data_IF_052047911658
#
_entry.id   IF_052047911658
#
_cell.length_a   1.000
_cell.length_b   1.000
_cell.length_c   1.000
_cell.angle_alpha   90.00
_cell.angle_beta   90.00
_cell.angle_gamma   90.00
#
_symmetry.space_group_name_H-M   'P 1'
#
loop_
_entity.id
_entity.type
_entity.pdbx_description
1 polymer ?
#
# COMPACT_ATOMS: atom_id res chain seq x y z
N UNK A 1 -25.18 -3.75 -11.82
CA UNK A 1 -23.95 -5.25 -11.99
C UNK A 1 -22.84 -4.24 -13.12
N UNK A 2 -23.22 -3.58 -14.06
CA UNK A 2 -21.64 -3.46 -14.63
C UNK A 2 -21.23 -2.25 -13.78
N UNK A 3 -21.55 -1.47 -13.11
CA UNK A 3 -20.94 -0.74 -11.95
C UNK A 3 -19.73 -1.13 -11.16
N UNK A 4 -20.75 -2.55 -10.57
CA UNK A 4 -19.93 -2.91 -9.02
C UNK A 4 -18.60 -3.83 -9.86
N UNK A 5 -18.78 -4.54 -11.27
CA UNK A 5 -17.67 -4.93 -12.12
C UNK A 5 -16.53 -4.11 -12.70
N UNK A 6 -16.95 -2.86 -12.85
CA UNK A 6 -15.95 -2.19 -13.42
C UNK A 6 -15.20 -1.31 -11.93
N UNK A 7 -15.79 -1.35 -10.96
CA UNK A 7 -15.25 -0.88 -9.90
C UNK A 7 -14.38 -1.63 -8.87
N UNK A 8 -15.00 -3.06 -9.25
CA UNK A 8 -13.61 -4.35 -8.87
C UNK A 8 -12.79 -4.74 -10.03
N UNK A 9 -12.66 -3.93 -10.79
CA UNK A 9 -11.99 -4.38 -11.91
C UNK A 9 -10.52 -3.29 -11.78
N UNK A 10 -11.32 -2.20 -11.69
CA UNK A 10 -10.40 -1.13 -11.25
C UNK A 10 -9.34 -1.30 -9.59
N UNK A 11 -10.00 -1.84 -8.86
CA UNK A 11 -9.82 -2.29 -7.47
C UNK A 11 -8.60 -2.87 -7.66
N UNK A 12 -8.55 -3.97 -8.21
CA UNK A 12 -7.87 -5.00 -8.47
C UNK A 12 -6.77 -4.67 -9.55
N UNK A 13 -6.64 -4.00 -10.53
CA UNK A 13 -5.97 -3.17 -10.78
C UNK A 13 -4.50 -2.74 -10.48
N UNK A 14 -5.67 -1.62 -9.76
CA UNK A 14 -4.78 -0.75 -8.75
C UNK A 14 -4.56 -1.42 -7.64
N UNK A 15 -5.06 -2.60 -7.06
CA UNK A 15 -4.00 -2.95 -5.63
C UNK A 15 -3.38 -4.29 -6.72
N UNK A 16 -3.09 -5.14 -7.41
CA UNK A 16 -2.03 -6.08 -7.80
C UNK A 16 -0.86 -5.20 -8.77
N UNK A 17 -1.40 -4.04 -8.88
CA UNK A 17 -0.31 -3.26 -9.75
C UNK A 17 0.96 -2.62 -8.59
N UNK A 18 2.38 -3.40 -9.27
CA UNK A 18 3.49 -2.96 -7.84
C UNK A 18 3.35 -1.32 -7.69
N UNK A 19 3.61 -1.16 -6.03
CA UNK A 19 3.91 0.26 -5.73
C UNK A 19 4.36 0.01 -4.22
N UNK A 20 4.36 0.58 -3.32
CA UNK A 20 5.01 0.81 -1.94
C UNK A 20 4.36 -0.64 -1.01
N UNK A 21 2.77 -0.62 -0.80
CA UNK A 21 2.22 -2.18 -0.18
C UNK A 21 2.84 -3.14 -0.65
N UNK A 22 2.87 -3.44 -1.82
CA UNK A 22 3.10 -4.54 -2.92
C UNK A 22 4.96 -5.11 -2.40
N UNK A 23 5.77 -3.95 -2.88
CA UNK A 23 7.36 -3.99 -2.09
C UNK A 23 6.96 -4.35 -0.92
N UNK A 24 6.44 -3.71 0.02
CA UNK A 24 6.65 -4.00 1.66
C UNK A 24 6.52 -5.47 2.05
N UNK A 25 5.26 -6.14 1.52
CA UNK A 25 4.41 -7.49 1.60
C UNK A 25 5.50 -8.41 0.82
N UNK A 26 6.21 -7.92 -0.43
CA UNK A 26 6.94 -9.34 -0.69
C UNK A 26 8.38 -9.26 0.20
N UNK A 27 8.81 -7.81 0.86
CA UNK A 27 9.70 -8.15 1.56
C UNK A 27 9.43 -8.83 2.78
N UNK A 28 8.40 -8.41 3.19
CA UNK A 28 7.73 -8.42 4.46
C UNK A 28 7.75 -10.65 4.40
N UNK A 29 7.07 -10.76 3.46
CA UNK A 29 7.36 -12.27 2.49
C UNK A 29 8.67 -13.41 2.77
N UNK A 30 9.80 -12.35 2.14
CA UNK A 30 10.71 -12.92 1.68
C UNK A 30 11.58 -13.28 3.35
N UNK A 31 11.32 -12.35 4.19
CA UNK A 31 12.15 -12.24 5.52
C UNK A 31 11.36 -12.68 6.53
N UNK A 32 10.10 -12.70 6.46
CA UNK A 32 9.12 -13.43 7.88
C UNK A 32 8.51 -14.53 7.13
N UNK A 33 8.08 -14.64 6.10
CA UNK A 33 6.93 -15.52 5.62
C UNK A 33 5.45 -14.92 5.82
N UNK A 34 4.85 -16.47 4.95
CA UNK A 34 3.23 -15.49 4.72
C UNK A 34 2.91 -15.21 5.70
N UNK A 35 2.86 -16.36 6.78
CA UNK A 35 1.90 -16.23 8.24
C UNK A 35 2.35 -15.22 8.74
N UNK A 36 3.49 -14.26 9.25
CA UNK A 36 4.00 -13.49 9.91
C UNK A 36 3.68 -12.37 8.90
N UNK A 37 3.68 -12.35 8.01
CA UNK A 37 3.10 -11.13 6.77
C UNK A 37 1.34 -10.82 6.96
N UNK A 38 0.90 -11.53 7.00
CA UNK A 38 -0.71 -11.89 7.74
C UNK A 38 -1.02 -10.54 8.48
N UNK A 39 -0.90 -9.79 9.21
CA UNK A 39 -1.25 -8.97 9.75
C UNK A 39 -1.09 -7.63 9.18
N UNK A 40 0.04 -7.80 8.68
CA UNK A 40 0.52 -6.52 7.31
C UNK A 40 -0.49 -6.35 6.40
N UNK A 41 -0.69 -7.61 5.46
CA UNK A 41 -1.40 -7.57 4.41
C UNK A 41 -3.43 -7.18 5.13
N UNK A 42 -3.69 -8.05 6.13
CA UNK A 42 -5.13 -7.87 6.83
C UNK A 42 -5.07 -5.90 7.23
N UNK A 43 -3.89 -5.29 8.00
CA UNK A 43 -3.74 -4.11 8.21
C UNK A 43 -4.26 -3.05 6.84
N UNK A 44 -3.03 -3.34 5.43
CA UNK A 44 -3.18 -3.10 4.40
C UNK A 44 -5.14 -3.26 3.96
N UNK A 45 -5.47 -4.25 4.03
CA UNK A 45 -6.66 -4.49 3.41
C UNK A 45 -8.00 -3.57 4.28
N UNK A 46 -7.87 -3.35 5.14
CA UNK A 46 -8.85 -2.74 6.57
C UNK A 46 -8.36 -1.29 6.18
N UNK A 47 -6.99 -0.92 6.16
CA UNK A 47 -6.59 0.60 6.03
C UNK A 47 -7.20 1.14 5.01
N UNK A 48 -6.75 0.66 4.07
CA UNK A 48 -7.34 1.16 2.46
C UNK A 48 -9.16 1.26 2.64
N UNK A 49 -9.61 0.29 2.96
CA UNK A 49 -11.21 -0.28 2.83
C UNK A 49 -12.06 0.92 3.92
N UNK A 50 -11.03 1.09 5.25
CA UNK A 50 -11.68 2.54 5.90
C UNK A 50 -11.57 3.75 4.94
N UNK A 51 -10.06 3.55 4.68
CA UNK A 51 -10.01 5.07 4.20
C UNK A 51 -10.73 5.27 2.26
N UNK A 52 -11.51 4.41 2.17
CA UNK A 52 -12.37 4.35 0.92
C UNK A 52 -13.92 5.03 2.00
N UNK A 53 -14.11 4.06 2.75
CA UNK A 53 -15.70 4.73 3.57
C UNK A 53 -15.31 6.36 3.93
N UNK A 54 -14.58 6.14 4.31
CA UNK A 54 -14.30 7.84 4.84
C UNK A 54 -14.59 8.90 3.97
N UNK A 55 -13.46 8.58 3.19
CA UNK A 55 -13.45 9.61 1.80
C UNK A 55 -14.74 9.33 1.24
N UNK A 56 -15.37 8.03 0.54
CA UNK A 56 -16.83 8.38 -0.06
C UNK A 56 -18.08 8.93 0.88
N UNK A 57 -18.11 8.62 1.94
CA UNK A 57 -19.23 9.26 3.19
C UNK A 57 -18.63 10.53 3.14
N UNK A 58 -17.49 10.96 3.40
CA UNK A 58 -17.37 12.79 3.24
C UNK A 58 -17.02 13.29 2.01
N UNK A 59 -16.92 12.68 0.62
CA UNK A 59 -16.83 13.26 -0.31
C UNK A 59 -16.76 14.78 -0.68
N UNK A 60 -18.21 14.89 -0.32
CA UNK A 60 -18.26 16.28 -0.78
C UNK A 60 -17.51 17.57 -0.03
N UNK A 61 -17.50 17.00 1.34
CA UNK A 61 -16.48 17.82 1.93
C UNK A 61 -15.20 18.40 1.59
N UNK A 62 -14.45 16.97 1.15
CA UNK A 62 -12.89 16.84 0.95
C UNK A 62 -12.87 17.08 -0.53
N UNK A 63 -13.27 17.06 -1.51
CA UNK A 63 -13.32 17.08 -2.65
C UNK A 63 -12.71 18.85 -2.97
N UNK A 64 -12.96 19.90 -1.69
CA UNK A 64 -12.60 21.28 -2.15
C UNK A 64 -11.06 20.97 -1.63
N UNK A 65 -10.81 20.39 -0.80
CA UNK A 65 -9.46 20.67 -0.24
C UNK A 65 -8.02 19.60 -0.56
N UNK A 66 -8.58 19.02 -1.49
CA UNK A 66 -7.71 17.94 -2.27
C UNK A 66 -6.58 18.52 -2.68
N UNK A 67 -6.43 19.91 -3.61
CA UNK A 67 -5.60 20.49 -4.14
C UNK A 67 -4.03 20.92 -2.86
N UNK A 68 -4.74 21.26 -1.70
CA UNK A 68 -3.81 21.41 -0.67
C UNK A 68 -2.98 20.49 0.06
N UNK A 69 -4.18 19.48 0.50
CA UNK A 69 -3.51 18.18 1.08
C UNK A 69 -2.82 17.25 0.34
N UNK A 70 -3.11 17.38 -1.32
CA UNK A 70 -2.04 16.26 -1.72
C UNK A 70 -0.64 16.39 -1.40
N UNK A 71 0.28 18.10 -1.73
CA UNK A 71 1.62 17.87 -1.64
C UNK A 71 1.67 17.13 -0.22
N UNK A 72 1.28 17.67 0.42
CA UNK A 72 1.71 17.74 2.34
C UNK A 72 1.54 16.04 2.34
N UNK A 73 0.69 15.19 2.21
CA UNK A 73 0.31 14.04 1.97
C UNK A 73 1.66 13.25 1.20
N UNK A 74 2.35 13.33 -0.38
CA UNK A 74 2.81 13.30 -0.84
C UNK A 74 4.03 13.04 0.09
N UNK A 75 4.46 14.60 0.77
CA UNK A 75 5.93 14.51 1.39
C UNK A 75 5.62 14.05 2.49
N UNK A 76 4.81 13.58 3.16
CA UNK A 76 4.61 12.48 4.95
C UNK A 76 4.63 11.16 4.26
N UNK A 77 4.50 10.80 2.80
CA UNK A 77 4.50 9.78 2.41
C UNK A 77 5.81 9.53 2.14
N UNK A 78 6.55 10.03 1.45
CA UNK A 78 7.67 9.92 0.87
C UNK A 78 8.86 9.83 1.89
N UNK A 79 8.85 10.51 2.80
CA UNK A 79 9.60 10.89 3.68
C UNK A 79 9.57 9.17 5.00
N UNK A 80 8.29 8.59 4.67
CA UNK A 80 8.11 7.30 5.24
C UNK A 80 8.29 6.59 4.44
N UNK A 81 8.70 6.48 3.33
CA UNK A 81 8.99 5.47 2.17
C UNK A 81 10.55 5.30 2.20
N UNK A 82 11.06 6.73 2.06
CA UNK A 82 12.31 7.00 2.44
C UNK A 82 12.93 6.21 3.69
N UNK A 83 12.36 6.29 5.03
CA UNK A 83 12.77 5.49 6.32
C UNK A 83 12.55 3.95 6.20
N UNK A 84 11.34 3.76 5.73
CA UNK A 84 11.30 2.45 5.37
C UNK A 84 12.27 1.38 4.36
N UNK A 85 12.98 2.32 3.62
CA UNK A 85 14.36 1.78 2.36
C UNK A 85 15.10 1.33 3.69
N UNK A 86 15.35 3.04 4.20
CA UNK A 86 17.10 2.42 5.40
C UNK A 86 16.33 1.52 6.03
N UNK A 87 15.15 1.58 6.29
CA UNK A 87 14.53 0.53 7.42
C UNK A 87 15.08 -1.44 6.67
N UNK A 88 14.80 -1.50 5.47
CA UNK A 88 14.96 -2.40 4.46
C UNK A 88 16.40 -2.76 4.02
N UNK A 89 16.97 -1.92 4.02
CA UNK A 89 18.56 -1.85 3.27
C UNK A 89 19.40 -2.05 4.87
N UNK A 90 19.00 -1.74 6.05
CA UNK A 90 19.85 -1.92 7.25
C UNK A 90 19.57 -3.93 7.46
N UNK A 91 18.18 -4.22 7.04
CA UNK A 91 18.22 -5.48 7.30
C UNK A 91 19.13 -6.10 6.56
N UNK A 92 19.80 -5.88 5.59
CA UNK A 92 21.11 -6.09 4.48
C UNK A 92 22.08 -6.46 5.49
N UNK A 93 22.53 -5.42 6.11
CA UNK A 93 23.85 -5.23 7.37
C UNK A 93 24.25 -6.37 7.50
N UNK A 94 25.41 -6.97 7.57
CA UNK A 94 26.08 -7.84 8.56
C UNK A 94 25.89 -7.47 10.24
N UNK A 95 25.76 -8.94 11.04
CA UNK A 95 25.99 -8.73 12.28
C UNK A 95 24.67 -8.12 12.75
N UNK A 96 24.12 -7.38 12.46
CA UNK A 96 22.80 -7.05 13.19
C UNK A 96 21.20 -7.70 12.48
N UNK A 97 21.15 -8.62 13.40
CA UNK A 97 20.01 -9.60 13.92
C UNK A 97 19.55 -8.73 14.74
N UNK A 98 19.27 -7.63 14.63
CA UNK A 98 18.15 -6.92 15.32
C UNK A 98 16.82 -8.01 14.76
N UNK A 99 16.05 -7.70 15.96
CA UNK A 99 14.94 -8.65 16.02
C UNK A 99 14.16 -7.47 15.04
N UNK A 100 14.38 -8.00 13.22
CA UNK A 100 13.15 -7.60 12.23
C UNK A 100 11.86 -7.52 12.87
N UNK A 101 11.42 -6.81 12.82
CA UNK A 101 9.37 -7.00 13.03
C UNK A 101 8.86 -7.05 11.77
N UNK A 102 8.13 -7.76 11.39
CA UNK A 102 7.12 -7.11 10.23
C UNK A 102 6.15 -6.52 10.12
N UNK A 103 5.97 -5.68 9.79
CA UNK A 103 4.93 -4.31 9.91
C UNK A 103 3.58 -4.99 10.63
N UNK A 104 3.05 -4.27 11.83
CA UNK A 104 2.16 -5.10 12.15
C UNK A 104 0.74 -4.22 11.77
N UNK A 105 -0.60 -5.03 11.77
CA UNK A 105 -1.75 -4.43 11.62
C UNK A 105 -2.16 -3.35 11.72
N UNK A 106 -1.79 -2.14 12.75
CA UNK A 106 -1.94 -0.79 12.87
C UNK A 106 -1.15 -0.16 12.11
N UNK A 107 0.24 -0.41 12.04
CA UNK A 107 0.94 0.23 11.23
C UNK A 107 0.69 0.10 9.45
N UNK A 108 0.18 -0.70 9.30
CA UNK A 108 -0.15 -0.89 7.77
C UNK A 108 -1.04 -0.41 7.55
N UNK A 109 -2.08 -0.10 8.36
CA UNK A 109 -3.83 0.44 8.10
C UNK A 109 -3.26 2.36 8.46
N UNK A 110 -2.15 2.87 9.19
CA UNK A 110 -2.36 3.94 9.55
C UNK A 110 -1.18 4.47 8.03
N UNK A 111 -0.60 3.65 7.85
CA UNK A 111 0.21 3.94 6.28
C UNK A 111 -0.59 3.76 4.78
N UNK A 112 -1.68 3.88 5.05
CA UNK A 112 -2.36 3.91 4.07
C UNK A 112 -3.24 5.50 3.81
N UNK A 113 -2.81 6.30 5.28
CA UNK A 113 -2.94 7.94 5.37
C UNK A 113 -2.15 8.83 4.52
N UNK A 114 -1.23 8.02 4.52
CA UNK A 114 0.29 8.64 3.69
C UNK A 114 1.01 8.22 2.96
N UNK A 115 -0.08 6.93 2.02
CA UNK A 115 -0.23 6.17 0.79
C UNK A 115 -0.30 7.37 -0.35
N UNK A 116 0.10 7.72 -1.32
CA UNK A 116 0.31 8.69 -2.29
C UNK A 116 -1.39 7.65 -3.03
N UNK A 117 -0.84 6.37 -3.44
CA UNK A 117 -1.46 5.63 -4.06
C UNK A 117 -2.71 5.12 -3.31
N UNK A 118 -2.53 5.10 -2.65
CA UNK A 118 -3.83 4.71 -2.08
C UNK A 118 -4.92 5.45 -1.88
N UNK A 119 -4.46 6.97 -1.86
CA UNK A 119 -5.34 8.24 -1.72
C UNK A 119 -5.80 8.36 -3.59
N UNK A 120 -4.93 8.22 -4.33
CA UNK A 120 -5.47 8.21 -5.65
C UNK A 120 -6.17 7.00 -6.05
N UNK A 121 -6.07 6.28 -5.62
CA UNK A 121 -6.73 4.76 -6.01
C UNK A 121 -8.13 4.88 -5.29
N UNK A 122 -8.16 5.77 -3.85
CA UNK A 122 -9.61 5.97 -3.34
C UNK A 122 -10.05 7.38 -3.70
N UNK A 123 -9.67 8.31 -4.47
CA UNK A 123 -10.39 9.30 -4.60
C UNK A 123 -10.91 9.38 -5.61
N UNK A 124 -10.33 9.00 -7.34
CA UNK A 124 -10.70 8.33 -8.79
C UNK A 124 -11.69 7.34 -8.24
N UNK A 125 -11.82 6.40 -7.18
CA UNK A 125 -12.68 5.38 -6.84
C UNK A 125 -14.53 6.49 -6.76
N UNK A 126 -14.24 7.28 -5.77
CA UNK A 126 -15.23 8.26 -5.32
C UNK A 126 -15.63 9.04 -6.86
N UNK A 127 -14.93 9.59 -7.05
CA UNK A 127 -14.98 10.39 -8.58
C UNK A 127 -15.67 9.54 -9.70
N UNK A 128 -15.43 8.17 -9.46
CA UNK A 128 -16.20 7.64 -10.86
C UNK A 128 -17.35 6.69 -10.84
N UNK A 129 -17.36 6.60 -9.53
CA UNK A 129 -18.19 5.31 -8.86
C UNK A 129 -19.08 5.65 -7.75
N UNK A 130 -18.69 7.09 -6.97
CA UNK A 130 -19.97 7.29 -5.91
C UNK A 130 -21.25 7.57 -6.55
N UNK A 131 -22.10 7.18 -6.00
CA UNK A 131 -23.29 7.67 -6.57
C UNK A 131 -23.71 9.22 -5.59
N UNK A 132 -24.60 9.64 -7.02
CA UNK A 132 -24.36 11.91 -7.04
C UNK A 132 -25.77 11.88 -5.11
N UNK A 133 -26.13 10.45 -5.16
CA UNK A 133 -27.22 11.11 -3.60
C UNK A 133 -26.52 10.14 -2.83
N UNK A 134 -24.71 10.02 -2.38
CA UNK A 134 -24.11 10.53 -1.27
C UNK A 134 -24.14 9.10 -0.36
N UNK A 135 -25.09 8.50 -0.38
CA UNK A 135 -25.59 7.40 0.64
C UNK A 135 -24.28 6.89 1.06
N UNK A 136 -24.56 6.24 2.89
CA UNK A 136 -23.57 5.94 3.33
C UNK A 136 -23.32 4.45 3.13
N UNK A 137 -24.72 3.86 2.79
CA UNK A 137 -24.96 2.10 2.12
C UNK A 137 -23.77 2.55 1.10
N UNK A 138 -23.85 2.85 0.07
CA UNK A 138 -23.00 3.04 -1.06
C UNK A 138 -21.33 3.01 -1.01
N UNK A 139 -21.02 4.06 -0.21
CA UNK A 139 -19.72 3.85 0.74
C UNK A 139 -19.48 2.47 1.14
N UNK A 140 -20.21 1.80 2.43
CA UNK A 140 -19.78 0.83 2.80
C UNK A 140 -19.81 -0.16 1.48
N UNK A 141 -20.79 -0.34 0.67
CA UNK A 141 -20.64 -1.52 -0.29
C UNK A 141 -19.48 -1.13 -1.36
N UNK A 142 -18.86 -0.10 -1.29
CA UNK A 142 -17.91 0.26 -2.43
C UNK A 142 -16.67 -0.37 -1.50
N UNK A 143 -16.30 0.06 0.03
CA UNK A 143 -15.66 -0.87 1.14
C UNK A 143 -15.04 -1.75 0.86
N UNK A 144 -16.41 -2.71 1.18
CA UNK A 144 -16.67 -4.13 1.35
C UNK A 144 -15.76 -4.82 0.32
N UNK A 145 -16.49 -4.14 -1.36
CA UNK A 145 -15.43 -4.50 -2.37
C UNK A 145 -14.09 -4.57 -2.36
N UNK A 146 -13.84 -3.25 -2.37
CA UNK A 146 -12.24 -3.01 -2.13
C UNK A 146 -11.64 -4.02 -0.93
N UNK A 147 -12.34 -4.24 -0.40
CA UNK A 147 -11.91 -5.36 0.90
C UNK A 147 -11.77 -6.47 0.01
N UNK A 148 -12.74 -7.07 -0.38
CA UNK A 148 -12.61 -8.23 -0.66
C UNK A 148 -11.92 -8.40 -2.25
N UNK A 149 -11.39 -7.57 -3.04
CA UNK A 149 -10.76 -7.41 -4.12
C UNK A 149 -9.59 -7.06 -3.60
N UNK A 150 -8.87 -6.27 -2.92
CA UNK A 150 -7.70 -5.75 -2.59
C UNK A 150 -6.87 -7.12 -1.75
N UNK A 151 -7.57 -7.82 -0.99
CA UNK A 151 -6.78 -8.90 -0.19
C UNK A 151 -6.30 -9.98 -0.90
N UNK A 152 -7.01 -10.48 -1.75
CA UNK A 152 -6.04 -11.26 -2.60
C UNK A 152 -5.33 -10.84 -3.56
N UNK A 153 -5.26 -10.09 -4.42
CA UNK A 153 -4.21 -8.96 -4.72
C UNK A 153 -3.17 -8.75 -4.25
N UNK A 154 -3.10 -8.63 -2.90
CA UNK A 154 -1.92 -8.11 -2.07
C UNK A 154 -1.34 -9.61 -1.37
N UNK A 155 -2.13 -10.48 -1.23
CA UNK A 155 -1.42 -11.93 -0.86
C UNK A 155 -0.72 -12.51 -1.81
N UNK A 156 -1.12 -12.53 -3.08
CA UNK A 156 -0.27 -12.65 -4.72
C UNK A 156 1.38 -11.96 -3.87
N UNK A 157 1.31 -10.96 -3.97
CA UNK A 157 2.98 -10.30 -3.81
C UNK A 157 3.60 -11.05 -2.19
N UNK A 158 2.83 -11.16 -1.38
CA UNK A 158 2.98 -11.29 0.43
C UNK A 158 3.35 -12.88 -0.20
N UNK A 159 2.71 -14.01 -0.43
CA UNK A 159 2.57 -15.29 -1.12
C UNK A 159 4.13 -15.39 -2.10
N UNK A 160 3.83 -14.47 -3.07
CA UNK A 160 5.76 -14.63 -3.68
C UNK A 160 6.84 -13.91 -3.45
N UNK A 161 6.59 -13.70 -2.17
CA UNK A 161 7.61 -13.40 -1.50
C UNK A 161 8.08 -14.18 -0.52
N UNK A 162 7.16 -15.18 0.05
CA UNK A 162 7.62 -16.01 0.80
C UNK A 162 8.11 -17.61 -0.41
N UNK A 163 7.78 -17.62 -1.70
CA UNK A 163 8.16 -18.88 -2.30
C UNK A 163 9.69 -18.36 -2.74
N UNK A 164 9.98 -16.79 -2.95
CA UNK A 164 11.08 -16.39 -3.37
C UNK A 164 12.01 -16.66 -2.19
N UNK A 165 11.39 -16.50 -0.49
CA UNK A 165 12.54 -17.04 0.05
C UNK A 165 13.26 -18.45 -0.08
N UNK A 166 12.32 -19.13 -0.61
CA UNK A 166 13.35 -20.67 -0.87
C UNK A 166 14.60 -20.41 -1.68
N UNK A 167 14.48 -19.79 -2.87
CA UNK A 167 15.64 -19.09 -3.66
C UNK A 167 16.46 -18.74 -2.85
N UNK A 168 16.17 -17.74 -2.22
CA UNK A 168 16.89 -16.58 -1.43
C UNK A 168 17.56 -17.34 0.11
N UNK A 169 18.10 -18.36 -0.30
CA UNK A 169 18.59 -19.41 1.07
C UNK A 169 20.25 -18.68 1.64
N UNK A 170 20.81 -17.84 0.61
CA UNK A 170 22.01 -18.06 0.76
C UNK A 170 22.44 -16.37 1.16
N UNK A 171 22.82 -16.08 2.47
CA UNK A 171 22.69 -14.67 3.18
C UNK A 171 22.84 -13.73 1.95
N UNK A 172 24.28 -13.55 1.31
CA UNK A 172 24.41 -12.52 -0.16
C UNK A 172 23.47 -12.15 -0.78
N UNK A 173 22.01 -13.51 -1.29
CA UNK A 173 20.90 -13.11 -2.19
C UNK A 173 20.07 -12.47 -1.58
N UNK A 174 20.00 -13.09 -0.33
CA UNK A 174 19.07 -12.08 0.67
C UNK A 174 19.47 -10.86 1.14
N UNK A 175 20.64 -10.50 0.73
CA UNK A 175 21.15 -9.19 1.36
C UNK A 175 21.38 -8.18 -0.34
N UNK A 176 21.38 -8.81 -1.29
CA UNK A 176 21.64 -8.35 -2.48
C UNK A 176 19.56 -7.95 -2.66
N UNK A 177 18.69 -9.19 -2.88
CA UNK A 177 17.17 -8.75 -2.51
C UNK A 177 16.75 -7.65 -1.73
N UNK A 178 17.23 -7.48 -0.71
CA UNK A 178 16.77 -6.94 0.72
C UNK A 178 17.53 -4.59 0.05
N UNK A 179 18.43 -5.14 -0.91
CA UNK A 179 19.23 -3.60 -1.04
C UNK A 179 18.26 -3.57 -1.73
N UNK A 180 18.16 -4.46 -3.19
CA UNK A 180 17.39 -3.68 -4.60
C UNK A 180 16.19 -3.36 -4.22
N UNK A 181 15.23 -4.15 -3.37
CA UNK A 181 13.80 -3.63 -2.77
C UNK A 181 13.92 -2.63 -2.31
N UNK A 182 14.80 -1.77 -1.15
CA UNK A 182 15.17 -0.55 -0.60
C UNK A 182 15.30 0.41 -1.55
N UNK A 183 16.11 -0.35 -2.36
CA UNK A 183 16.44 0.58 -4.11
C UNK A 183 15.14 1.13 -4.42
N UNK A 184 14.16 -0.17 -4.51
CA UNK A 184 13.35 0.20 -5.93
C UNK A 184 12.11 1.38 -4.74
N UNK A 185 12.24 1.31 -3.37
CA UNK A 185 11.40 2.09 -2.99
C UNK A 185 11.54 3.24 -2.40
N UNK A 186 12.93 3.55 -2.28
CA UNK A 186 13.37 4.64 -2.31
C UNK A 186 13.30 5.76 -3.85
N UNK A 187 13.23 4.47 -4.78
CA UNK A 187 13.14 5.27 -6.45
C UNK A 187 11.93 5.45 -6.54
N UNK A 188 10.71 5.04 -5.89
CA UNK A 188 9.35 5.27 -6.19
C UNK A 188 8.84 6.43 -5.21
N UNK A 189 10.01 6.81 -3.93
CA UNK A 189 9.18 7.96 -2.92
C UNK A 189 9.97 9.22 -3.91
N UNK A 190 10.85 8.59 -4.35
CA UNK A 190 11.71 10.31 -4.81
C UNK A 190 11.23 10.54 -6.44
N UNK A 191 10.38 9.53 -7.19
CA UNK A 191 9.74 9.42 -8.47
C UNK A 191 8.37 10.15 -8.10
N UNK A 192 8.26 9.73 -7.08
CA UNK A 192 7.04 10.72 -6.67
C UNK A 192 7.42 11.73 -6.18
N UNK A 193 7.95 12.54 -5.27
CA UNK A 193 8.44 13.77 -4.62
C UNK A 193 8.80 14.85 -5.92
N UNK A 194 8.97 14.37 -6.76
CA UNK A 194 9.51 14.78 -8.05
C UNK A 194 8.49 15.09 -8.81
N UNK A 195 7.47 14.23 -9.18
CA UNK A 195 5.91 14.75 -9.88
C UNK A 195 5.42 15.82 -8.70
N UNK A 196 4.95 15.33 -7.99
CA UNK A 196 4.14 16.05 -7.27
C UNK A 196 4.86 17.68 -7.10
N UNK A 197 6.19 18.04 -6.59
CA UNK A 197 6.80 19.30 -6.33
C UNK A 197 6.88 19.89 -7.80
N UNK A 198 7.35 18.75 -8.97
CA UNK A 198 7.16 19.67 -10.47
C UNK A 198 5.75 19.92 -10.86
N UNK A 199 4.54 19.94 -10.35
CA UNK A 199 3.34 20.79 -10.46
C UNK A 199 2.99 21.62 -9.75
#
# INVERSE_FOLDING_TARGET
MFEALALASYMGVMSITPGPNNIMLTASGVNFGFRRTLPHMLGIAFGCSLQLLLCAALFAQVSGWLGEVRPLLAAAGCAYLLWLSLQLARAAAPGRRETARPMGFVAAALFQWVNPKAWIMVLNACVLFLPRDGQLSAAAAMALLALVVNLPCIAVWAWGGERLRHWLQQDWALRLFNAAMAGLLAATALWLLVEELGR
#
